data_IF_018058578930
#
_entry.id   IF_018058578930
#
_cell.length_a   1.000
_cell.length_b   1.000
_cell.length_c   1.000
_cell.angle_alpha   90.00
_cell.angle_beta   90.00
_cell.angle_gamma   90.00
#
_symmetry.space_group_name_H-M   'P 1'
#
loop_
_entity.id
_entity.type
_entity.pdbx_description
1 polymer ?
#
# COMPACT_ATOMS: atom_id res chain seq x y z
N UNK A 1 18.32 19.82 14.18
CA UNK A 1 18.10 18.28 14.31
C UNK A 1 16.22 18.05 14.22
N UNK A 2 15.43 18.53 12.90
CA UNK A 2 14.12 18.49 13.19
C UNK A 2 13.86 16.73 12.63
N UNK A 3 13.80 15.70 13.30
CA UNK A 3 13.40 14.74 13.17
C UNK A 3 11.65 14.90 12.92
N UNK A 4 11.76 14.36 11.41
CA UNK A 4 10.10 14.86 10.79
C UNK A 4 9.32 13.22 11.36
N UNK A 5 8.79 13.22 12.25
CA UNK A 5 7.73 12.62 12.70
C UNK A 5 7.27 12.20 11.45
N UNK A 6 7.27 11.03 11.16
CA UNK A 6 6.67 9.99 10.25
C UNK A 6 5.21 10.20 10.52
N UNK A 7 4.11 10.21 9.48
CA UNK A 7 2.86 10.24 10.03
C UNK A 7 2.79 9.16 10.29
N UNK A 8 2.06 9.10 11.05
CA UNK A 8 0.80 7.59 11.99
C UNK A 8 -0.14 7.65 11.06
N UNK A 9 -0.73 8.81 10.73
CA UNK A 9 -2.06 8.59 9.80
C UNK A 9 -2.27 8.47 8.57
N UNK A 10 -2.91 7.62 7.87
CA UNK A 10 -3.25 7.91 6.00
C UNK A 10 -4.39 8.03 6.23
N UNK A 11 -4.30 9.58 5.26
CA UNK A 11 -5.61 10.16 5.69
C UNK A 11 -6.62 10.20 3.73
N UNK A 12 -6.79 8.69 4.47
CA UNK A 12 -8.37 8.63 3.32
C UNK A 12 -9.51 9.04 3.77
N UNK A 13 -10.55 9.33 2.67
CA UNK A 13 -11.65 9.86 2.47
C UNK A 13 -12.34 8.85 2.81
N UNK A 14 -14.30 9.24 3.71
CA UNK A 14 -15.42 8.78 3.34
C UNK A 14 -15.64 8.01 1.80
N UNK A 15 -15.64 6.52 1.61
CA UNK A 15 -16.17 5.55 2.58
C UNK A 15 -15.12 4.73 3.42
N UNK A 16 -14.24 5.60 3.37
CA UNK A 16 -13.00 4.75 3.60
C UNK A 16 -12.27 5.01 4.93
N UNK A 17 -11.96 4.29 5.92
CA UNK A 17 -11.31 4.91 7.01
C UNK A 17 -9.82 3.81 7.22
N UNK A 18 -9.06 4.39 7.67
CA UNK A 18 -7.40 3.61 8.31
C UNK A 18 -7.33 3.39 9.70
N UNK A 19 -6.89 2.45 9.81
CA UNK A 19 -6.46 2.13 11.55
C UNK A 19 -4.97 1.86 11.17
N UNK A 20 -3.91 2.47 11.92
CA UNK A 20 -2.94 1.51 12.14
C UNK A 20 -2.24 0.28 12.82
N UNK A 21 -2.08 -0.36 12.49
CA UNK A 21 -1.67 -1.70 13.27
C UNK A 21 -0.61 -1.36 14.24
N UNK A 22 -0.70 -1.83 15.53
CA UNK A 22 0.36 -1.66 16.30
C UNK A 22 1.57 -2.86 17.15
N UNK A 23 0.30 -4.15 16.89
CA UNK A 23 0.93 -5.27 17.39
C UNK A 23 -0.04 -5.39 18.57
N UNK A 24 -1.12 -5.68 17.84
CA UNK A 24 -1.73 -6.30 19.77
C UNK A 24 -2.42 -7.67 19.27
N UNK A 25 -2.43 -8.35 20.36
CA UNK A 25 -2.99 -9.64 20.15
C UNK A 25 -3.96 -9.67 19.03
N UNK A 26 -4.70 -9.85 19.50
CA UNK A 26 -5.98 -9.26 18.08
C UNK A 26 -5.86 -9.29 16.80
N UNK A 27 -5.37 -8.18 16.76
CA UNK A 27 -4.55 -7.68 15.60
C UNK A 27 -3.72 -8.65 14.84
N UNK A 28 -3.19 -9.24 15.54
CA UNK A 28 -2.18 -10.79 14.82
C UNK A 28 -2.90 -11.93 14.68
N UNK A 29 -4.24 -11.96 15.42
CA UNK A 29 -4.85 -12.98 15.45
C UNK A 29 -6.05 -13.15 14.02
N UNK A 30 -6.41 -11.71 13.80
CA UNK A 30 -7.42 -11.04 12.48
C UNK A 30 -6.92 -11.42 11.71
N UNK A 31 -4.90 -10.89 11.39
CA UNK A 31 -4.36 -11.06 10.47
C UNK A 31 -4.04 -12.24 9.82
N UNK A 32 -3.59 -13.10 10.53
CA UNK A 32 -3.39 -14.49 10.47
C UNK A 32 -4.67 -15.33 9.95
N UNK A 33 -5.72 -15.57 10.50
CA UNK A 33 -7.23 -15.86 9.88
C UNK A 33 -7.84 -15.42 8.37
N UNK A 34 -7.37 -14.03 8.49
CA UNK A 34 -7.74 -13.76 6.89
C UNK A 34 -6.97 -14.21 6.00
N UNK A 35 -5.13 -14.14 5.86
CA UNK A 35 -4.18 -14.50 5.34
C UNK A 35 -4.43 -16.10 4.80
N UNK A 36 -5.54 -17.10 5.28
CA UNK A 36 -5.47 -17.90 5.06
C UNK A 36 -6.50 -18.54 4.17
N UNK A 37 -6.76 -17.42 3.73
CA UNK A 37 -7.99 -17.54 2.36
C UNK A 37 -7.66 -17.82 0.95
N UNK A 38 -7.62 -18.99 0.52
CA UNK A 38 -7.32 -19.44 -0.33
C UNK A 38 -6.46 -18.63 -1.76
N UNK A 39 -7.62 -17.53 -2.02
CA UNK A 39 -6.91 -16.55 -3.39
C UNK A 39 -5.81 -15.56 -2.23
N UNK A 40 -5.71 -15.18 -1.06
CA UNK A 40 -4.44 -14.83 -0.48
C UNK A 40 -3.22 -14.98 -0.25
N UNK A 41 -3.46 -17.00 0.19
CA UNK A 41 -2.56 -17.88 -0.29
C UNK A 41 -1.65 -17.71 -1.52
N UNK A 42 -2.58 -17.77 -2.69
CA UNK A 42 -2.15 -18.03 -3.76
C UNK A 42 -1.65 -16.62 -4.54
N UNK A 43 -1.64 -15.45 -3.91
CA UNK A 43 -1.45 -14.10 -4.29
C UNK A 43 -0.51 -13.45 -3.50
N UNK A 44 -0.09 -13.80 -2.24
CA UNK A 44 0.51 -12.99 -0.73
C UNK A 44 1.64 -13.91 -0.32
N UNK A 45 1.00 -15.14 -0.48
CA UNK A 45 2.35 -16.21 0.08
C UNK A 45 2.57 -15.79 2.10
N UNK A 46 2.35 -14.94 2.66
CA UNK A 46 2.39 -14.77 4.26
C UNK A 46 1.23 -15.45 5.03
N UNK A 47 1.33 -16.78 5.00
CA UNK A 47 0.36 -17.56 5.62
C UNK A 47 1.36 -17.52 7.41
N UNK A 48 1.45 -16.28 8.06
CA UNK A 48 1.90 -16.13 8.99
C UNK A 48 1.57 -16.67 10.29
N UNK A 49 1.45 -17.71 11.38
CA UNK A 49 0.86 -17.49 12.25
C UNK A 49 0.87 -16.05 13.65
N UNK A 50 -0.15 -15.96 13.91
CA UNK A 50 -0.77 -14.66 15.01
C UNK A 50 0.78 -13.58 15.90
N UNK A 51 1.12 -14.39 16.19
CA UNK A 51 2.68 -14.11 17.04
C UNK A 51 3.63 -13.15 16.11
N UNK A 52 3.94 -14.03 14.81
CA UNK A 52 4.43 -13.39 13.72
C UNK A 52 4.52 -12.01 13.08
N UNK A 53 2.63 -11.82 13.23
CA UNK A 53 1.98 -10.24 12.75
C UNK A 53 2.17 -9.65 14.04
N UNK A 54 2.03 -9.85 15.26
CA UNK A 54 2.01 -9.39 15.94
C UNK A 54 3.89 -8.36 16.37
N UNK A 55 4.70 -9.28 15.71
CA UNK A 55 6.15 -9.09 16.26
C UNK A 55 6.80 -8.07 14.53
N UNK A 56 5.68 -8.27 13.97
CA UNK A 56 6.17 -7.69 12.20
C UNK A 56 5.39 -6.41 12.86
N UNK A 57 4.44 -6.14 13.54
CA UNK A 57 3.59 -4.62 13.32
C UNK A 57 4.84 -3.46 14.50
N UNK A 58 5.07 -4.14 15.63
CA UNK A 58 5.91 -4.15 16.66
C UNK A 58 7.14 -3.26 16.09
N UNK A 59 7.69 -3.90 15.05
CA UNK A 59 9.19 -3.95 14.83
C UNK A 59 8.81 -3.16 13.43
N UNK A 60 7.87 -3.45 12.51
CA UNK A 60 7.48 -1.28 11.91
C UNK A 60 6.89 -0.28 12.15
N UNK A 61 6.74 -0.48 13.96
CA UNK A 61 6.25 0.66 14.45
C UNK A 61 7.69 1.10 15.12
N UNK A 62 8.53 0.34 15.45
CA UNK A 62 10.12 0.78 16.22
C UNK A 62 11.02 1.56 14.98
N UNK A 63 10.98 0.85 14.05
CA UNK A 63 12.11 1.27 12.79
C UNK A 63 11.32 2.42 12.32
N UNK A 64 9.90 2.63 12.30
CA UNK A 64 9.18 3.70 10.95
C UNK A 64 9.70 3.39 9.85
N UNK A 65 9.82 1.90 9.45
CA UNK A 65 10.28 1.52 7.71
C UNK A 65 8.86 1.59 7.16
N UNK A 66 8.12 0.85 8.11
CA UNK A 66 6.74 0.48 6.75
C UNK A 66 5.72 0.97 8.14
N UNK A 67 4.45 0.85 7.36
CA UNK A 67 3.04 1.54 7.95
C UNK A 67 2.35 0.48 8.31
N UNK A 68 1.37 -0.55 8.36
CA UNK A 68 0.84 -1.26 8.08
C UNK A 68 -0.58 -0.52 8.67
N UNK A 69 -1.90 -1.05 8.15
CA UNK A 69 -2.98 -0.28 8.12
C UNK A 69 -3.90 -1.30 7.88
N UNK A 70 -4.91 -1.32 9.04
CA UNK A 70 -6.06 -2.20 8.31
C UNK A 70 -7.41 -0.45 7.50
N UNK A 71 -7.96 -1.17 6.35
CA UNK A 71 -8.83 0.01 6.08
C UNK A 71 -9.86 -0.99 5.97
N UNK A 72 -10.92 -0.20 6.31
CA UNK A 72 -12.26 0.06 6.13
C UNK A 72 -13.02 0.03 4.81
N UNK A 73 -14.33 -0.04 4.88
CA UNK A 73 -15.02 0.29 3.81
C UNK A 73 -16.29 0.40 4.52
N UNK A 74 -16.94 1.93 4.75
CA UNK A 74 -18.25 2.18 5.22
C UNK A 74 -18.42 0.95 6.67
N UNK A 75 -17.12 1.11 7.68
CA UNK A 75 -17.23 0.63 8.80
C UNK A 75 -16.93 -0.98 8.72
N UNK A 76 -16.68 -1.52 7.35
CA UNK A 76 -16.57 -3.08 7.32
C UNK A 76 -15.25 -3.16 7.32
N UNK A 77 -14.48 -3.85 7.54
CA UNK A 77 -13.35 -4.29 7.33
C UNK A 77 -12.67 -5.04 6.09
N UNK A 78 -12.21 -3.99 5.13
CA UNK A 78 -11.87 -4.25 3.41
C UNK A 78 -10.06 -4.89 3.12
N UNK A 79 -9.41 -4.66 4.07
CA UNK A 79 -8.15 -4.17 2.87
C UNK A 79 -7.41 -4.25 3.94
N UNK A 80 -6.04 -5.24 3.65
CA UNK A 80 -4.52 -4.87 4.92
C UNK A 80 -3.61 -4.01 3.86
N UNK A 81 -2.92 -2.97 3.91
CA UNK A 81 -1.62 -2.64 3.68
C UNK A 81 -1.08 -2.23 4.47
N UNK A 82 1.05 -2.17 3.67
CA UNK A 82 1.65 -1.73 4.36
C UNK A 82 2.06 -0.81 3.45
N UNK A 83 2.22 0.81 3.36
CA UNK A 83 2.74 1.90 3.31
C UNK A 83 4.53 1.42 3.94
N UNK A 84 5.31 2.02 2.82
CA UNK A 84 6.90 1.59 3.32
C UNK A 84 7.81 2.96 2.23
N UNK A 85 8.74 3.40 2.81
CA UNK A 85 9.83 3.80 1.88
C UNK A 85 10.57 2.85 0.81
N UNK A 86 10.10 3.47 -0.36
CA UNK A 86 11.09 2.81 -1.57
C UNK A 86 12.48 2.55 -1.06
N UNK A 87 13.33 3.21 -1.07
CA UNK A 87 14.55 3.20 -0.36
C UNK A 87 15.33 1.79 0.88
N UNK A 88 14.45 1.61 1.52
CA UNK A 88 14.62 0.87 2.65
C UNK A 88 13.88 -0.70 2.07
N UNK A 89 13.63 -0.53 0.95
CA UNK A 89 12.54 -1.98 0.50
C UNK A 89 13.33 -3.42 -0.30
N UNK A 90 13.56 -4.04 -0.58
CA UNK A 90 14.26 -5.22 -1.72
C UNK A 90 14.07 -4.65 -2.95
N UNK A 91 13.08 -3.85 -3.22
CA UNK A 91 13.08 -3.14 -4.52
C UNK A 91 14.40 -1.98 -5.04
N UNK A 92 14.38 -1.30 -3.75
CA UNK A 92 16.11 -0.61 -3.56
C UNK A 92 16.90 -0.91 -5.14
N UNK A 93 17.27 -1.81 -5.25
CA UNK A 93 18.67 -2.14 -5.61
C UNK A 93 18.20 -2.00 -7.43
N UNK A 94 16.54 -2.14 -7.76
CA UNK A 94 16.06 -2.56 -8.89
C UNK A 94 15.22 -1.13 -9.35
N UNK A 95 14.96 -0.23 -9.07
CA UNK A 95 14.41 1.07 -9.18
C UNK A 95 14.75 1.77 -9.06
N UNK A 96 14.84 2.79 -10.02
CA UNK A 96 15.25 4.17 -9.33
C UNK A 96 13.93 4.98 -8.18
N UNK A 97 14.80 5.43 -7.45
CA UNK A 97 13.68 5.92 -6.23
C UNK A 97 14.28 7.41 -5.85
N UNK A 98 13.73 8.35 -5.20
CA UNK A 98 13.88 9.81 -4.65
C UNK A 98 13.58 8.89 -3.03
N UNK A 99 14.08 9.98 -2.48
CA UNK A 99 14.48 9.92 -0.72
C UNK A 99 12.91 9.85 0.52
N UNK A 100 12.06 10.14 -1.19
CA UNK A 100 10.29 10.18 -0.44
C UNK A 100 9.83 8.96 -1.07
N UNK A 101 10.13 8.68 -2.07
CA UNK A 101 9.24 7.40 -2.71
C UNK A 101 8.69 6.64 -1.45
N UNK A 102 7.54 6.34 -2.11
CA UNK A 102 6.71 4.81 -1.66
C UNK A 102 6.54 4.26 -1.90
N UNK A 103 6.58 2.98 -1.49
CA UNK A 103 5.97 2.01 -1.95
C UNK A 103 4.83 1.02 -1.00
N UNK A 104 4.45 0.47 -1.64
CA UNK A 104 2.84 -0.43 -1.04
C UNK A 104 2.50 -1.71 -1.12
N UNK A 105 1.76 -2.47 -0.44
CA UNK A 105 1.32 -3.74 -0.42
C UNK A 105 0.20 -3.53 -0.08
N UNK A 106 -0.95 -4.70 -1.09
CA UNK A 106 -2.13 -4.20 -0.69
C UNK A 106 -3.18 -5.65 -0.58
N UNK A 107 -4.23 -5.93 0.27
CA UNK A 107 -4.28 -7.38 0.29
C UNK A 107 -6.09 -6.48 0.51
N UNK A 108 -7.12 -7.71 -0.04
CA UNK A 108 -8.58 -7.01 0.27
C UNK A 108 -8.57 -8.15 1.19
N UNK A 109 -9.02 -8.53 2.07
CA UNK A 109 -9.52 -9.44 3.12
C UNK A 109 -10.56 -10.02 3.49
N UNK A 110 -11.60 -9.11 2.74
CA UNK A 110 -13.28 -9.76 2.78
C UNK A 110 -13.34 -10.02 1.08
N UNK A 111 -13.87 -11.53 0.92
CA UNK A 111 -14.03 -12.06 -0.25
C UNK A 111 -15.34 -11.43 -0.87
N UNK A 112 -16.22 -11.20 0.19
CA UNK A 112 -17.63 -10.55 -0.37
C UNK A 112 -17.10 -8.85 -0.65
N UNK A 113 -16.02 -8.41 -0.70
CA UNK A 113 -15.91 -7.04 -0.92
C UNK A 113 -15.06 -6.96 -2.53
N UNK A 114 -14.43 -8.26 -2.99
CA UNK A 114 -14.05 -8.77 -3.97
C UNK A 114 -14.49 -8.31 -5.52
N UNK A 115 -14.00 -8.22 -6.60
CA UNK A 115 -14.85 -8.45 -7.84
C UNK A 115 -15.88 -7.24 -8.28
N UNK A 116 -15.89 -6.59 -7.38
CA UNK A 116 -16.69 -5.27 -7.25
C UNK A 116 -16.30 -3.59 -7.51
N UNK A 117 -14.84 -4.03 -8.07
CA UNK A 117 -14.43 -2.59 -8.32
C UNK A 117 -13.77 -1.85 -7.06
N UNK A 118 -14.48 -2.37 -6.36
CA UNK A 118 -13.50 -1.28 -4.93
C UNK A 118 -11.80 -1.88 -4.77
N UNK A 119 -11.49 -2.37 -5.31
CA UNK A 119 -9.52 -2.57 -5.24
C UNK A 119 -9.37 -1.66 -5.47
N UNK A 120 -10.04 -1.03 -6.91
CA UNK A 120 -9.27 -0.14 -7.80
C UNK A 120 -9.45 1.13 -7.65
N UNK A 121 -10.42 1.44 -7.36
CA UNK A 121 -11.18 2.94 -6.28
C UNK A 121 -10.50 3.21 -5.51
N UNK A 122 -9.90 1.86 -4.32
CA UNK A 122 -9.48 2.18 -3.02
C UNK A 122 -7.89 2.36 -3.38
N UNK A 123 -7.19 2.31 -4.43
CA UNK A 123 -6.03 2.58 -5.05
C UNK A 123 -6.05 3.84 -5.27
N UNK A 124 -6.81 4.60 -5.94
CA UNK A 124 -6.84 5.55 -6.77
C UNK A 124 -6.82 6.95 -5.48
N UNK A 125 -7.81 6.45 -4.42
CA UNK A 125 -7.76 6.99 -2.98
C UNK A 125 -6.27 7.01 -2.03
N UNK A 126 -6.25 5.93 -2.33
CA UNK A 126 -4.55 5.68 -1.56
C UNK A 126 -3.70 6.75 -2.26
N UNK A 127 -3.29 6.29 -3.13
CA UNK A 127 -2.68 6.84 -3.81
C UNK A 127 -2.39 8.62 -3.94
N UNK A 128 -3.82 8.83 -4.20
CA UNK A 128 -3.84 10.20 -3.78
C UNK A 128 -3.45 10.90 -2.60
N UNK A 129 -4.18 10.16 -1.34
CA UNK A 129 -3.45 10.53 -0.44
C UNK A 129 -2.20 10.58 -0.14
N UNK A 130 -1.96 9.59 -0.62
CA UNK A 130 -0.35 9.35 -0.03
C UNK A 130 0.62 11.00 -0.83
N UNK A 131 0.03 10.83 -2.01
CA UNK A 131 0.96 12.18 -2.92
C UNK A 131 -0.01 13.48 -2.00
N UNK A 132 -1.05 13.66 -1.33
CA UNK A 132 -1.43 14.96 -0.67
C UNK A 132 -0.93 15.22 0.79
N UNK A 133 -0.35 13.80 1.48
CA UNK A 133 0.58 13.75 2.68
C UNK A 133 1.97 13.89 2.42
N UNK A 134 2.43 13.39 1.84
CA UNK A 134 3.87 13.43 0.89
C UNK A 134 4.41 14.36 -0.11
N UNK A 135 4.25 15.80 -0.23
CA UNK A 135 4.62 16.59 -1.48
C UNK A 135 6.04 16.19 -2.04
N UNK A 136 7.13 15.83 -0.99
CA UNK A 136 7.99 15.29 -2.01
C UNK A 136 8.30 13.85 -2.30
N UNK A 137 7.03 13.08 -2.14
CA UNK A 137 7.06 11.81 -2.58
C UNK A 137 6.88 11.73 -4.20
N UNK A 138 7.43 11.66 -4.98
CA UNK A 138 7.52 11.64 -6.74
C UNK A 138 6.70 10.33 -7.35
N UNK A 139 7.13 9.52 -6.84
CA UNK A 139 6.13 8.27 -7.83
C UNK A 139 5.75 7.42 -6.17
N UNK A 140 4.85 6.29 -6.20
CA UNK A 140 4.33 5.33 -5.73
C UNK A 140 4.50 4.28 -6.73
N UNK A 141 5.20 3.13 -5.84
CA UNK A 141 5.24 1.66 -6.47
C UNK A 141 4.74 0.44 -5.91
N UNK A 142 4.04 -0.39 -6.86
CA UNK A 142 3.79 -1.58 -5.90
C UNK A 142 4.50 -2.86 -7.06
N UNK A 143 5.04 -4.13 -6.23
CA UNK A 143 5.43 -4.93 -6.62
C UNK A 143 4.64 -6.44 -6.78
N UNK A 144 3.75 -6.32 -6.96
CA UNK A 144 2.48 -8.09 -7.05
C UNK A 144 3.49 -8.57 -8.39
N UNK A 145 3.53 -10.26 -8.13
CA UNK A 145 3.51 -11.08 -8.64
C UNK A 145 3.07 -11.18 -9.72
N UNK A 146 4.09 -11.09 -11.48
CA UNK A 146 3.97 -11.49 -12.63
C UNK A 146 2.50 -12.50 -12.74
N UNK A 147 2.24 -13.44 -12.11
CA UNK A 147 1.08 -14.28 -12.01
C UNK A 147 -0.31 -14.00 -11.54
N UNK A 148 -0.13 -12.63 -10.58
CA UNK A 148 -1.40 -12.04 -9.98
C UNK A 148 -2.12 -10.75 -10.88
N UNK A 149 -2.34 -10.98 -11.96
CA UNK A 149 -3.17 -10.97 -13.72
C UNK A 149 -4.12 -9.71 -12.69
N UNK A 150 -4.63 -10.00 -11.21
CA UNK A 150 -6.41 -9.60 -10.50
C UNK A 150 -5.63 -8.18 -10.13
N UNK A 151 -4.20 -8.05 -9.06
CA UNK A 151 -3.92 -6.87 -8.64
C UNK A 151 -3.05 -5.91 -10.03
N UNK A 152 -2.42 -6.49 -11.06
CA UNK A 152 -2.21 -5.85 -12.10
C UNK A 152 -2.64 -5.34 -13.04
N UNK A 153 -4.18 -5.54 -13.02
CA UNK A 153 -5.31 -4.85 -14.01
C UNK A 153 -5.77 -3.97 -12.91
N UNK A 154 -6.29 -4.16 -11.65
CA UNK A 154 -6.56 -3.28 -10.69
C UNK A 154 -5.88 -1.92 -10.91
N UNK A 155 -4.44 -2.21 -10.62
CA UNK A 155 -3.15 -1.25 -10.55
C UNK A 155 -3.33 -0.17 -12.09
N UNK A 156 -3.46 -1.21 -12.83
CA UNK A 156 -3.09 -0.69 -14.66
C UNK A 156 -4.50 0.45 -14.22
N UNK A 157 -5.46 0.36 -14.03
CA UNK A 157 -7.23 0.74 -13.88
C UNK A 157 -6.76 2.23 -12.77
N UNK A 158 -5.74 1.86 -12.01
CA UNK A 158 -5.55 2.98 -10.84
C UNK A 158 -4.78 4.21 -11.17
N UNK A 159 -3.82 3.82 -12.49
CA UNK A 159 -3.02 4.63 -13.39
C UNK A 159 -1.56 4.50 -12.79
N UNK A 160 -1.70 3.10 -12.38
CA UNK A 160 -0.11 2.49 -12.35
C UNK A 160 0.57 1.72 -14.01
N UNK A 161 1.69 2.51 -14.25
CA UNK A 161 2.11 1.76 -15.26
C UNK A 161 3.33 0.75 -15.05
N UNK A 162 3.53 -0.28 -15.87
CA UNK A 162 4.40 -1.57 -15.93
C UNK A 162 5.54 -0.77 -16.54
N UNK A 163 6.48 -1.19 -15.75
CA UNK A 163 7.97 -0.33 -16.20
C UNK A 163 9.17 -1.61 -16.28
N UNK A 164 8.70 -2.21 -15.51
CA UNK A 164 9.85 -3.71 -15.77
C UNK A 164 9.52 -4.92 -14.92
N UNK A 165 10.02 -6.14 -14.94
CA UNK A 165 9.93 -7.42 -14.13
C UNK A 165 11.42 -7.22 -13.30
N UNK A 166 11.35 -7.77 -12.03
CA UNK A 166 12.68 -8.31 -11.04
C UNK A 166 11.54 -9.70 -10.82
N UNK A 167 13.51 -10.29 -10.51
CA UNK A 167 13.32 -11.61 -9.74
C UNK A 167 13.65 -10.69 -8.32
N UNK A 168 12.58 -11.69 -7.48
CA UNK A 168 12.76 -11.51 -5.70
C UNK A 168 13.03 -13.48 -5.44
N UNK A 169 13.41 -13.17 -4.15
CA UNK A 169 13.54 -14.55 -3.87
C UNK A 169 12.20 -15.43 -3.74
N UNK A 170 11.51 -14.62 -3.22
CA UNK A 170 10.21 -14.95 -3.75
C UNK A 170 9.07 -15.11 -4.62
N UNK A 171 9.85 -14.39 -5.62
CA UNK A 171 8.27 -13.99 -6.62
C UNK A 171 9.18 -13.27 -7.76
N UNK A 172 9.06 -13.72 -8.71
CA UNK A 172 8.88 -12.58 -10.22
C UNK A 172 7.70 -11.25 -10.11
N UNK A 173 8.58 -10.42 -9.72
CA UNK A 173 7.34 -8.60 -9.71
C UNK A 173 7.10 -8.34 -10.74
N UNK A 174 6.20 -8.09 -11.06
CA UNK A 174 6.08 -6.78 -11.84
C UNK A 174 6.18 -5.81 -11.32
N UNK A 175 7.09 -4.39 -11.78
CA UNK A 175 6.93 -3.30 -11.07
C UNK A 175 6.23 -2.17 -11.86
N UNK A 176 5.64 -1.56 -10.77
CA UNK A 176 4.09 -1.34 -11.15
C UNK A 176 4.50 0.23 -11.02
N UNK A 177 4.17 1.40 -11.29
CA UNK A 177 4.96 2.70 -10.81
C UNK A 177 3.48 3.39 -11.35
N UNK A 178 3.08 4.02 -10.18
CA UNK A 178 2.38 5.59 -10.16
C UNK A 178 2.87 6.84 -10.19
N UNK A 179 3.79 7.79 -11.18
CA UNK A 179 4.40 8.90 -10.88
C UNK A 179 3.35 9.60 -10.51
N UNK A 180 3.92 11.25 -9.50
CA UNK A 180 2.92 12.17 -9.11
C UNK A 180 2.70 12.96 -10.68
N UNK A 181 1.25 13.18 -10.59
CA UNK A 181 0.93 14.44 -11.54
C UNK A 181 1.22 15.41 -11.38
N UNK A 182 1.62 16.02 -12.60
CA UNK A 182 2.28 17.20 -12.45
C UNK A 182 1.30 18.38 -11.97
N UNK A 183 1.79 19.60 -11.42
CA UNK A 183 0.92 20.58 -10.14
C UNK A 183 0.11 20.40 -11.93
N UNK A 184 -1.18 21.33 -11.13
CA UNK A 184 -2.42 21.89 -12.51
C UNK A 184 -1.50 23.52 -12.36
N UNK A 185 -1.63 23.91 -13.65
CA UNK A 185 -1.36 25.38 -13.51
C UNK A 185 -2.10 26.15 -12.97
N UNK A 186 -1.58 26.83 -12.19
CA UNK A 186 -2.57 27.77 -11.28
C UNK A 186 -3.34 28.82 -11.98
N UNK A 187 -4.27 28.66 -12.38
CA UNK A 187 -4.76 30.01 -13.72
C UNK A 187 -5.29 30.90 -12.77
N UNK A 188 -4.61 31.75 -12.95
CA UNK A 188 -4.77 33.55 -12.39
C UNK A 188 -6.53 33.64 -12.71
N UNK A 189 -7.12 33.88 -11.57
CA UNK A 189 -8.58 34.01 -11.67
C UNK A 189 -8.27 36.03 -12.58
N UNK A 190 -8.32 36.05 -13.61
CA UNK A 190 -8.45 37.52 -13.93
C UNK A 190 -9.65 38.07 -13.17
N UNK A 191 -9.31 38.62 -12.07
CA UNK A 191 -10.59 39.57 -11.68
C UNK A 191 -10.87 40.68 -12.73
N UNK A 192 -11.63 40.77 -13.26
CA UNK A 192 -12.25 42.20 -14.02
C UNK A 192 -13.29 42.96 -13.03
#
# INVERSE_FOLDING_TARGET
>A
MHGTRHETRLDVRHPWSATLLTGTAEEGERLSAWMRQEYLVRTWNRVWPAGRWVDHFRRSAAEGSDRPFLITFEGRAFAYVEVYLLRHSVLAPHVDWGERDLGLHLAVIDPALTHRGLGTRFLIDLTAALFRQSPATTQVVAEPDVANTVMRRALRSSGYRLTGTVRLPDKTAAIMRCPRPPAEPVTARHDR
#
